data_IF_897920630764
#
_entry.id   IF_897920630764
#
_cell.length_a   1.000
_cell.length_b   1.000
_cell.length_c   1.000
_cell.angle_alpha   90.00
_cell.angle_beta   90.00
_cell.angle_gamma   90.00
#
_symmetry.space_group_name_H-M   'P 1'
#
loop_
_entity.id
_entity.type
_entity.pdbx_description
1 polymer ?
#
# COMPACT_ATOMS: atom_id res chain seq x y z
N UNK A 1 24.72 13.06 39.32
CA UNK A 1 23.94 11.45 38.98
C UNK A 1 23.95 10.74 39.94
N UNK A 2 22.73 10.43 40.03
CA UNK A 2 21.96 9.42 41.01
C UNK A 2 22.82 7.93 41.73
N UNK A 3 23.10 8.11 42.67
CA UNK A 3 23.81 7.07 43.43
C UNK A 3 23.38 5.34 43.33
N UNK A 4 23.96 4.83 42.20
CA UNK A 4 23.59 3.36 42.20
C UNK A 4 22.70 2.61 43.03
N UNK A 5 21.48 2.30 43.09
CA UNK A 5 20.83 1.83 44.38
C UNK A 5 21.28 0.85 45.42
N UNK A 6 21.90 0.27 46.68
CA UNK A 6 22.20 -0.33 47.44
C UNK A 6 20.90 -1.78 46.94
N UNK A 7 21.72 -3.03 46.66
CA UNK A 7 21.17 -4.04 47.00
C UNK A 7 20.36 -4.44 48.37
N UNK A 8 18.89 -4.34 48.85
CA UNK A 8 18.74 -4.92 49.54
C UNK A 8 18.78 -6.70 49.45
N UNK A 9 19.61 -7.06 50.92
CA UNK A 9 20.00 -8.58 50.77
C UNK A 9 18.61 -9.78 50.83
N UNK A 10 17.37 -9.15 51.77
CA UNK A 10 16.11 -9.92 52.07
C UNK A 10 15.83 -10.11 50.46
N UNK A 11 15.89 -8.54 49.67
CA UNK A 11 15.28 -8.90 48.12
C UNK A 11 15.91 -9.63 47.25
N UNK A 12 17.09 -9.95 47.38
CA UNK A 12 18.22 -10.68 46.71
C UNK A 12 17.87 -12.04 46.91
N UNK A 13 18.10 -12.45 47.99
CA UNK A 13 17.75 -13.38 48.58
C UNK A 13 16.00 -14.73 48.27
N UNK A 14 15.31 -13.14 47.91
CA UNK A 14 13.79 -13.68 47.80
C UNK A 14 13.56 -14.90 46.57
N UNK A 15 14.36 -15.11 46.25
CA UNK A 15 14.45 -16.34 44.98
C UNK A 15 13.34 -17.04 44.73
N UNK A 16 13.26 -18.20 45.83
CA UNK A 16 11.93 -18.82 46.34
C UNK A 16 10.62 -18.50 46.06
N UNK A 17 10.27 -16.76 46.84
CA UNK A 17 9.03 -16.08 47.20
C UNK A 17 9.07 -15.63 45.66
N UNK A 18 9.58 -15.39 45.05
CA UNK A 18 9.82 -14.80 43.66
C UNK A 18 9.45 -16.33 42.46
N UNK A 19 9.83 -17.35 42.78
CA UNK A 19 9.61 -18.56 41.93
C UNK A 19 8.00 -18.78 42.49
N UNK A 20 7.80 -19.03 43.51
CA UNK A 20 6.24 -19.13 44.08
C UNK A 20 5.36 -18.29 43.02
N UNK A 21 5.46 -17.59 43.20
CA UNK A 21 4.73 -16.46 42.02
C UNK A 21 4.29 -16.39 40.80
N UNK A 22 5.67 -16.32 40.13
CA UNK A 22 6.00 -17.20 39.14
C UNK A 22 5.41 -18.25 38.51
N UNK A 23 5.69 -19.06 39.26
CA UNK A 23 4.80 -20.44 38.97
C UNK A 23 3.52 -20.49 39.42
N UNK A 24 2.65 -19.62 40.09
CA UNK A 24 1.10 -19.32 40.45
C UNK A 24 0.64 -18.88 38.99
N UNK A 25 1.38 -17.78 38.35
CA UNK A 25 1.13 -17.67 37.60
C UNK A 25 1.73 -17.82 36.16
N UNK A 26 1.79 -18.93 35.94
CA UNK A 26 2.97 -18.89 34.87
C UNK A 26 1.74 -20.23 33.70
N UNK A 27 0.56 -20.83 34.77
CA UNK A 27 -0.06 -21.56 34.07
C UNK A 27 0.37 -22.44 33.18
N UNK A 28 0.22 -22.71 31.98
CA UNK A 28 0.45 -24.19 31.06
C UNK A 28 1.99 -23.22 30.11
N UNK A 29 2.18 -22.52 30.79
CA UNK A 29 3.68 -21.78 30.38
C UNK A 29 4.71 -22.45 30.71
N UNK A 30 4.68 -22.63 32.11
CA UNK A 30 5.46 -22.99 33.21
C UNK A 30 7.06 -21.62 33.37
N UNK A 31 7.95 -22.31 34.45
CA UNK A 31 9.00 -21.15 34.50
C UNK A 31 9.83 -21.74 34.64
N UNK A 32 11.35 -21.82 34.34
CA UNK A 32 12.00 -22.42 33.93
C UNK A 32 13.53 -21.96 34.91
N UNK A 33 14.31 -22.29 34.29
CA UNK A 33 15.95 -21.62 35.26
C UNK A 33 15.75 -19.74 35.59
N UNK A 34 16.70 -19.85 36.84
CA UNK A 34 16.47 -18.82 37.40
C UNK A 34 17.95 -17.98 36.73
N UNK A 35 17.28 -16.51 35.90
CA UNK A 35 18.17 -16.38 35.08
C UNK A 35 19.17 -14.65 35.88
N UNK A 36 18.58 -14.47 37.05
CA UNK A 36 19.64 -13.96 37.99
C UNK A 36 18.54 -12.91 38.66
N UNK A 37 18.88 -11.39 38.64
CA UNK A 37 17.98 -10.49 39.38
C UNK A 37 18.79 -9.01 39.21
N UNK A 38 17.27 -7.96 38.74
CA UNK A 38 18.35 -7.00 38.44
C UNK A 38 17.88 -5.86 39.83
N UNK A 39 18.49 -4.87 40.18
CA UNK A 39 18.29 -3.99 40.99
C UNK A 39 18.01 -2.36 40.41
N UNK A 40 16.50 -2.22 40.73
CA UNK A 40 15.75 -1.54 40.30
C UNK A 40 15.20 -0.43 41.04
N UNK A 41 16.12 -0.69 42.28
CA UNK A 41 15.75 0.86 43.90
C UNK A 41 16.46 -0.33 45.02
N UNK A 42 16.54 0.87 45.79
CA UNK A 42 16.66 0.38 47.34
C UNK A 42 16.12 -0.72 48.45
N UNK A 43 15.07 -1.04 47.88
CA UNK A 43 14.30 -2.13 48.27
C UNK A 43 13.11 -2.79 47.13
N UNK A 44 13.79 -2.94 46.15
CA UNK A 44 13.51 -3.21 44.75
C UNK A 44 13.95 -4.31 43.88
N UNK A 45 13.61 -5.60 43.54
CA UNK A 45 14.79 -6.26 43.51
C UNK A 45 13.98 -7.08 41.81
N UNK A 46 14.10 -7.24 40.97
CA UNK A 46 13.64 -8.19 39.96
C UNK A 46 14.18 -9.15 39.51
N UNK A 47 13.23 -10.61 40.18
CA UNK A 47 14.16 -11.93 40.09
C UNK A 47 13.78 -12.04 38.43
N UNK A 48 14.69 -12.94 37.24
CA UNK A 48 14.18 -13.50 36.29
C UNK A 48 14.15 -14.65 36.25
N UNK A 49 13.42 -15.60 35.60
CA UNK A 49 13.29 -16.49 35.31
C UNK A 49 12.81 -17.12 33.80
N UNK A 50 13.40 -18.18 33.60
CA UNK A 50 13.25 -18.61 31.76
C UNK A 50 11.74 -19.20 31.88
N UNK A 51 11.14 -18.94 30.18
CA UNK A 51 9.88 -19.70 29.74
C UNK A 51 10.15 -20.34 28.93
N UNK A 52 9.53 -21.73 29.80
CA UNK A 52 10.48 -22.98 28.93
C UNK A 52 8.82 -23.62 27.47
N UNK A 53 7.91 -22.41 27.99
CA UNK A 53 7.10 -22.64 27.09
C UNK A 53 7.74 -22.22 25.24
N UNK A 54 7.59 -23.22 24.41
CA UNK A 54 7.63 -23.38 22.90
C UNK A 54 7.84 -22.33 21.97
N UNK A 55 6.48 -21.36 22.44
CA UNK A 55 5.54 -20.22 21.48
C UNK A 55 6.41 -18.81 22.74
N UNK A 56 6.90 -19.20 23.10
CA UNK A 56 7.43 -18.17 24.34
C UNK A 56 9.03 -17.75 23.77
N UNK A 57 9.35 -18.15 23.34
CA UNK A 57 11.10 -18.40 22.72
C UNK A 57 11.67 -17.16 23.67
N UNK A 58 12.71 -16.67 23.94
CA UNK A 58 13.68 -16.12 24.40
C UNK A 58 13.27 -14.81 25.51
N UNK A 59 11.72 -15.59 25.97
CA UNK A 59 10.96 -14.78 26.89
C UNK A 59 11.49 -14.76 28.50
N UNK A 60 11.14 -14.35 29.27
CA UNK A 60 11.01 -14.30 30.49
C UNK A 60 10.27 -13.85 31.40
N UNK A 61 9.55 -14.41 32.55
CA UNK A 61 9.17 -14.31 33.90
C UNK A 61 10.38 -12.90 34.75
N UNK A 62 9.52 -11.95 34.79
CA UNK A 62 10.12 -10.57 35.73
C UNK A 62 9.02 -10.60 37.07
N UNK A 63 9.85 -10.80 38.32
CA UNK A 63 9.06 -11.18 39.00
C UNK A 63 9.63 -10.04 40.40
N UNK A 64 8.63 -8.64 40.58
CA UNK A 64 9.26 -7.89 41.04
C UNK A 64 9.22 -7.91 42.50
N UNK A 65 10.25 -7.82 43.46
CA UNK A 65 9.68 -8.24 45.31
C UNK A 65 10.79 -7.16 45.72
N UNK A 66 9.61 -6.53 46.99
CA UNK A 66 9.71 -5.04 47.38
C UNK A 66 9.55 -5.41 48.76
N UNK A 67 10.78 -4.88 49.40
CA UNK A 67 10.62 -4.24 51.15
C UNK A 67 10.29 -3.34 51.57
N UNK A 68 9.16 -3.09 51.79
CA UNK A 68 8.15 -1.76 52.45
C UNK A 68 9.24 -1.12 53.85
N UNK A 69 9.07 0.53 53.86
CA UNK A 69 10.26 0.74 55.00
C UNK A 69 10.08 -0.14 56.09
N UNK A 70 10.60 -0.52 56.74
CA UNK A 70 11.25 -0.91 58.46
C UNK A 70 9.76 -2.32 58.80
N UNK A 71 9.58 -2.70 57.27
CA UNK A 71 9.31 -4.03 57.09
C UNK A 71 10.48 -5.39 57.48
N UNK A 72 10.28 -6.07 57.93
CA UNK A 72 10.82 -7.65 57.85
C UNK A 72 10.99 -8.59 56.86
N UNK A 73 9.41 -8.41 56.24
CA UNK A 73 9.16 -9.48 55.13
C UNK A 73 9.36 -8.67 54.02
N UNK A 74 9.69 -9.49 52.75
CA UNK A 74 9.63 -9.20 51.65
C UNK A 74 8.25 -9.35 50.76
N UNK A 75 7.64 -8.68 50.06
CA UNK A 75 6.41 -8.82 49.41
C UNK A 75 6.67 -8.93 47.59
N UNK A 76 5.74 -9.35 47.45
CA UNK A 76 5.75 -9.70 45.36
C UNK A 76 5.19 -8.37 45.14
N UNK A 77 5.46 -7.20 44.43
CA UNK A 77 5.13 -6.21 43.50
C UNK A 77 4.09 -6.75 42.54
N UNK A 78 4.66 -7.33 41.50
CA UNK A 78 4.25 -7.39 40.38
C UNK A 78 5.17 -8.90 39.79
N UNK A 79 4.30 -9.42 38.70
CA UNK A 79 4.25 -10.63 37.90
C UNK A 79 4.34 -10.55 36.51
N UNK A 80 5.41 -10.57 35.86
CA UNK A 80 5.21 -10.02 33.89
C UNK A 80 5.82 -11.09 33.21
N UNK A 81 5.17 -11.79 32.46
CA UNK A 81 5.76 -12.41 31.05
C UNK A 81 6.36 -11.66 30.36
N UNK A 82 7.93 -10.98 30.47
CA UNK A 82 8.34 -10.21 29.32
C UNK A 82 9.45 -10.26 28.45
N UNK A 83 9.31 -9.95 27.01
CA UNK A 83 10.37 -10.36 26.11
C UNK A 83 11.95 -10.00 26.41
N UNK A 84 12.88 -11.06 25.90
CA UNK A 84 13.96 -10.87 26.28
C UNK A 84 14.52 -10.53 24.79
N UNK A 85 16.25 -10.46 24.60
CA UNK A 85 16.84 -9.87 23.63
C UNK A 85 16.26 -10.84 22.19
N UNK A 86 16.15 -12.24 22.69
CA UNK A 86 16.25 -13.21 22.10
C UNK A 86 14.56 -13.53 21.50
N UNK A 87 13.63 -12.44 21.77
CA UNK A 87 11.96 -12.97 21.58
C UNK A 87 11.90 -12.40 20.28
N UNK A 88 10.89 -13.09 19.80
CA UNK A 88 10.39 -13.00 18.65
C UNK A 88 9.33 -12.27 18.43
N UNK A 89 9.57 -10.48 18.77
CA UNK A 89 8.39 -9.59 19.10
C UNK A 89 7.75 -8.94 17.28
N UNK A 90 5.84 -8.57 17.20
CA UNK A 90 5.74 -8.48 16.20
C UNK A 90 5.96 -7.31 15.62
N UNK A 91 6.27 -7.26 14.43
CA UNK A 91 6.08 -5.90 13.46
C UNK A 91 5.61 -4.61 14.56
N UNK A 92 5.91 -3.04 14.35
CA UNK A 92 5.69 -2.27 15.23
C UNK A 92 4.53 -2.08 14.34
N UNK A 93 3.10 -1.54 15.11
CA UNK A 93 1.77 -1.09 14.49
C UNK A 93 2.14 -0.09 13.70
N UNK A 94 1.27 -0.23 12.58
CA UNK A 94 1.44 1.13 11.06
C UNK A 94 -0.25 1.55 11.49
N UNK A 95 -0.60 3.18 11.27
CA UNK A 95 -1.68 3.48 11.51
C UNK A 95 -2.52 2.76 10.18
N UNK A 96 -3.53 2.13 10.12
CA UNK A 96 -4.71 1.66 8.91
C UNK A 96 -4.26 2.82 7.09
N UNK A 97 -4.38 3.96 7.16
CA UNK A 97 -3.99 4.87 6.89
C UNK A 97 -2.39 5.23 5.70
N UNK A 98 -2.09 4.44 6.58
CA UNK A 98 -0.33 4.02 6.31
C UNK A 98 -0.49 2.38 5.75
N UNK A 99 -1.07 1.99 5.81
CA UNK A 99 -0.93 0.43 5.35
C UNK A 99 -1.81 0.48 3.71
N UNK A 100 -2.67 1.59 3.23
CA UNK A 100 -3.09 1.67 1.73
C UNK A 100 -1.70 1.78 0.55
N UNK A 101 -1.51 0.74 -0.12
CA UNK A 101 -0.92 1.03 -1.19
C UNK A 101 -1.47 1.72 -2.41
N UNK A 102 -0.87 1.70 -3.56
CA UNK A 102 -1.32 1.98 -5.09
C UNK A 102 -2.03 0.57 -5.23
N UNK A 103 -3.39 0.91 -5.53
CA UNK A 103 -4.06 -0.22 -6.13
C UNK A 103 -5.23 -1.09 -5.11
N UNK A 104 -5.34 -0.53 -3.96
CA UNK A 104 -5.84 -1.13 -2.80
C UNK A 104 -7.33 -0.83 -2.70
N UNK A 105 -7.61 0.08 -3.59
CA UNK A 105 -9.28 0.13 -3.93
C UNK A 105 -10.11 -1.05 -4.20
N UNK A 106 -10.47 -1.50 -3.96
CA UNK A 106 -11.51 -2.99 -4.13
C UNK A 106 -13.04 -2.33 -4.01
N UNK A 107 -13.97 -3.11 -4.74
CA UNK A 107 -15.22 -2.69 -5.08
C UNK A 107 -15.65 -2.26 -3.47
N UNK A 108 -16.72 -1.35 -3.19
CA UNK A 108 -17.38 -1.36 -1.77
C UNK A 108 -16.66 -0.67 -0.82
N UNK A 109 -15.06 -0.64 -1.45
CA UNK A 109 -14.18 0.62 -0.22
C UNK A 109 -13.73 2.25 -0.92
N UNK A 110 -14.51 2.63 0.00
CA UNK A 110 -14.71 3.97 0.25
C UNK A 110 -13.35 5.05 1.23
N UNK A 111 -12.46 5.59 0.14
CA UNK A 111 -11.37 6.40 0.23
C UNK A 111 -11.68 7.74 1.21
N UNK A 112 -11.66 8.04 1.74
CA UNK A 112 -11.86 9.46 1.83
C UNK A 112 -10.90 10.51 1.51
N UNK A 113 -11.17 11.60 0.48
CA UNK A 113 -10.01 12.52 0.32
C UNK A 113 -9.59 13.47 1.14
N UNK A 114 -8.31 13.53 1.66
CA UNK A 114 -8.08 14.70 2.44
C UNK A 114 -8.32 16.12 2.16
N UNK A 115 -8.89 17.15 3.36
CA UNK A 115 -9.33 18.53 2.62
C UNK A 115 -8.07 19.01 1.50
N UNK A 116 -6.64 18.59 1.94
CA UNK A 116 -5.82 19.08 2.23
C UNK A 116 -4.38 18.20 1.12
N UNK A 117 -5.58 17.02 0.20
CA UNK A 117 -4.79 16.38 -0.72
C UNK A 117 -4.01 17.26 -1.46
N UNK A 118 -2.78 17.26 -1.83
CA UNK A 118 -1.83 18.37 -2.77
C UNK A 118 -1.71 18.13 -3.94
N UNK A 119 -2.29 16.66 -4.34
CA UNK A 119 -2.69 16.44 -5.58
C UNK A 119 -3.80 16.69 -5.97
N UNK A 120 -4.47 17.64 -5.67
CA UNK A 120 -6.06 18.29 -6.11
C UNK A 120 -5.92 20.04 -5.74
N UNK A 121 -6.98 20.45 -6.99
CA UNK A 121 -7.02 21.89 -6.48
C UNK A 121 -8.55 21.91 -6.76
N UNK A 122 -9.14 23.39 -6.37
CA UNK A 122 -10.61 23.74 -7.16
C UNK A 122 -10.81 23.62 -8.29
N UNK A 123 -11.70 23.14 -8.93
CA UNK A 123 -11.80 23.07 -10.29
C UNK A 123 -12.70 24.42 -10.76
N UNK A 124 -12.53 24.75 -11.41
CA UNK A 124 -13.91 26.03 -12.00
C UNK A 124 -15.13 25.71 -12.02
N UNK A 125 -15.91 25.48 -11.33
CA UNK A 125 -17.48 24.97 -11.36
C UNK A 125 -18.30 26.38 -12.18
N UNK A 126 -17.56 27.61 -12.68
CA UNK A 126 -18.65 29.12 -12.67
C UNK A 126 -19.45 29.30 -11.73
N UNK A 127 -19.32 28.93 -10.69
CA UNK A 127 -19.66 30.21 -9.56
C UNK A 127 -21.42 30.16 -9.49
N UNK A 128 -21.38 32.07 -9.14
CA UNK A 128 -22.71 32.41 -9.31
C UNK A 128 -22.90 32.77 -11.01
N UNK A 129 -22.13 32.75 -12.10
CA UNK A 129 -22.03 33.56 -12.79
C UNK A 129 -22.13 32.10 -13.41
N UNK A 130 -22.42 30.68 -12.85
CA UNK A 130 -23.15 29.77 -14.05
C UNK A 130 -24.59 29.34 -14.45
N UNK A 131 -25.43 30.37 -13.93
CA UNK A 131 -26.69 30.73 -14.55
C UNK A 131 -26.41 31.68 -15.22
N UNK A 132 -25.73 32.69 -16.04
CA UNK A 132 -25.62 33.71 -16.54
C UNK A 132 -25.83 33.08 -18.60
N UNK A 133 -27.10 33.33 -18.85
CA UNK A 133 -27.36 33.10 -20.13
C UNK A 133 -27.24 33.31 -21.30
N UNK A 134 -26.01 34.75 -21.26
CA UNK A 134 -25.35 34.96 -22.65
C UNK A 134 -25.02 33.64 -23.46
N UNK A 135 -25.34 33.21 -24.60
CA UNK A 135 -24.95 32.30 -25.05
C UNK A 135 -23.71 32.63 -26.07
N UNK A 136 -23.25 33.01 -26.25
CA UNK A 136 -21.80 33.97 -27.22
C UNK A 136 -20.39 33.63 -26.41
N UNK A 137 -20.35 34.56 -25.37
CA UNK A 137 -19.56 34.26 -24.09
C UNK A 137 -19.17 32.97 -23.46
N UNK A 138 -20.21 32.32 -22.95
CA UNK A 138 -20.57 31.50 -21.81
C UNK A 138 -20.41 30.28 -22.70
N UNK A 139 -20.36 30.37 -23.88
CA UNK A 139 -20.16 29.21 -24.97
C UNK A 139 -18.72 28.64 -25.26
N UNK A 140 -17.76 29.87 -25.19
CA UNK A 140 -16.46 29.70 -25.45
C UNK A 140 -15.46 29.67 -23.92
N UNK A 141 -16.27 30.33 -22.93
CA UNK A 141 -15.58 30.09 -21.49
C UNK A 141 -15.87 28.59 -21.46
N UNK A 142 -17.50 27.77 -21.61
CA UNK A 142 -17.87 26.17 -21.20
C UNK A 142 -16.99 25.17 -22.10
N UNK A 143 -16.52 26.37 -23.40
CA UNK A 143 -15.56 25.03 -24.53
C UNK A 143 -14.22 24.62 -23.61
N UNK A 144 -13.65 25.92 -23.31
CA UNK A 144 -12.73 26.08 -22.55
C UNK A 144 -12.29 24.94 -21.15
N UNK A 145 -13.13 25.56 -20.64
CA UNK A 145 -14.05 24.81 -18.73
C UNK A 145 -13.95 23.46 -19.37
N UNK A 146 -14.73 22.67 -20.40
CA UNK A 146 -14.83 21.63 -20.87
C UNK A 146 -13.48 21.08 -21.23
N UNK A 147 -12.81 21.75 -22.17
CA UNK A 147 -11.78 20.78 -22.67
C UNK A 147 -10.80 21.00 -21.46
N UNK A 148 -10.52 21.95 -20.18
CA UNK A 148 -9.66 21.42 -19.55
C UNK A 148 -10.40 20.98 -18.47
N UNK A 149 -10.91 20.43 -18.43
CA UNK A 149 -11.80 19.20 -17.52
C UNK A 149 -12.17 20.42 -16.31
N UNK A 150 -12.50 21.38 -16.06
CA UNK A 150 -12.74 22.24 -14.78
C UNK A 150 -13.99 22.31 -14.22
N UNK A 151 -14.96 21.91 -14.93
CA UNK A 151 -16.35 21.98 -14.90
C UNK A 151 -16.34 21.22 -13.21
N UNK A 152 -15.71 20.12 -12.75
CA UNK A 152 -15.55 19.45 -11.34
C UNK A 152 -15.52 20.44 -10.52
N UNK A 153 -15.79 20.05 -9.43
CA UNK A 153 -15.26 20.81 -7.95
C UNK A 153 -14.32 20.78 -7.18
N UNK A 154 -13.10 19.65 -8.24
CA UNK A 154 -12.13 19.62 -7.61
C UNK A 154 -11.41 18.74 -9.23
N UNK A 155 -9.90 19.58 -9.26
CA UNK A 155 -9.34 18.39 -10.85
C UNK A 155 -7.73 17.89 -9.92
N UNK A 156 -6.84 17.96 -10.94
CA UNK A 156 -5.75 17.53 -10.52
C UNK A 156 -4.48 19.03 -10.53
N UNK A 157 -4.54 18.89 -9.45
CA UNK A 157 -3.21 19.56 -9.31
C UNK A 157 -1.87 19.83 -10.39
N UNK A 158 -0.69 20.43 -10.36
CA UNK A 158 0.16 20.31 -10.62
C UNK A 158 1.18 19.39 -10.38
N UNK A 159 1.34 19.11 -9.03
CA UNK A 159 2.39 18.23 -8.25
C UNK A 159 1.52 16.66 -8.22
N UNK A 160 -0.22 16.47 -8.73
CA UNK A 160 -0.68 15.20 -8.80
C UNK A 160 -0.71 14.75 -10.19
N UNK A 161 -0.59 15.81 -11.18
CA UNK A 161 -0.22 15.42 -12.89
C UNK A 161 1.27 15.19 -13.10
N UNK A 162 2.39 15.75 -12.05
CA UNK A 162 3.60 15.24 -12.33
C UNK A 162 3.97 14.10 -11.49
N UNK A 163 3.45 13.58 -10.02
CA UNK A 163 3.06 12.12 -9.36
C UNK A 163 2.49 11.10 -10.90
N UNK A 164 1.73 11.50 -11.19
CA UNK A 164 0.64 11.03 -12.40
C UNK A 164 1.60 10.39 -13.10
N UNK A 165 2.36 11.46 -13.55
CA UNK A 165 3.51 11.36 -14.75
C UNK A 165 4.42 10.30 -14.83
N UNK A 166 5.16 10.66 -13.01
CA UNK A 166 6.27 9.85 -12.77
C UNK A 166 6.11 8.28 -12.51
N UNK A 167 4.62 7.97 -11.99
CA UNK A 167 4.37 6.38 -11.53
C UNK A 167 4.04 6.07 -13.26
N UNK A 168 3.42 6.36 -14.14
CA UNK A 168 3.07 5.71 -15.28
C UNK A 168 4.38 6.17 -16.12
N UNK A 169 5.58 6.57 -16.20
CA UNK A 169 6.75 6.37 -16.92
C UNK A 169 7.76 5.40 -15.86
N UNK A 170 7.18 5.15 -14.87
CA UNK A 170 7.86 3.87 -14.35
C UNK A 170 7.24 2.55 -14.53
N UNK A 171 6.05 2.60 -14.97
CA UNK A 171 5.56 1.19 -15.12
C UNK A 171 5.20 0.75 -16.26
N UNK A 172 4.66 -0.30 -16.84
CA UNK A 172 4.67 -1.13 -18.09
C UNK A 172 3.85 0.04 -19.73
N UNK A 173 3.58 1.04 -19.25
CA UNK A 173 3.40 1.88 -20.24
C UNK A 173 4.51 2.85 -20.49
N UNK A 174 5.38 2.77 -19.69
CA UNK A 174 7.00 3.72 -19.61
C UNK A 174 7.51 3.64 -20.60
N UNK A 175 8.73 4.14 -20.73
CA UNK A 175 9.55 3.75 -22.03
C UNK A 175 10.94 3.09 -21.09
N UNK A 176 10.92 2.36 -20.20
CA UNK A 176 11.97 2.00 -19.83
C UNK A 176 11.95 0.25 -19.46
N UNK A 177 11.28 -0.35 -20.54
CA UNK A 177 10.80 -1.91 -20.28
C UNK A 177 11.82 -2.42 -21.96
N UNK A 178 11.46 -4.29 -21.80
CA UNK A 178 12.47 -4.70 -23.19
C UNK A 178 11.37 -4.33 -24.00
N UNK A 179 9.97 -4.59 -24.09
CA UNK A 179 9.08 -4.30 -24.76
C UNK A 179 9.27 -2.86 -25.73
N UNK A 180 9.21 -1.84 -24.94
CA UNK A 180 9.78 -0.48 -25.83
C UNK A 180 11.04 -0.38 -26.49
N UNK A 181 12.22 -1.13 -26.01
CA UNK A 181 13.98 -1.49 -26.45
C UNK A 181 13.35 -1.82 -27.61
N UNK A 182 12.89 -3.26 -28.18
CA UNK A 182 12.89 -4.05 -29.66
C UNK A 182 11.30 -3.19 -30.10
N UNK A 183 10.63 -2.53 -29.66
CA UNK A 183 9.86 -1.64 -30.50
C UNK A 183 10.23 -1.09 -32.05
N UNK A 184 9.86 -0.97 -32.82
CA UNK A 184 10.27 -0.62 -33.94
C UNK A 184 9.90 1.04 -34.20
N UNK A 185 9.00 1.54 -33.31
CA UNK A 185 8.43 3.66 -33.11
C UNK A 185 8.10 3.59 -31.95
N UNK A 186 8.37 4.57 -31.37
CA UNK A 186 7.70 4.91 -30.05
C UNK A 186 6.32 5.35 -30.45
N UNK A 187 5.54 5.58 -29.40
CA UNK A 187 4.16 5.97 -29.46
C UNK A 187 3.42 7.29 -29.84
N UNK A 188 4.40 8.10 -29.72
CA UNK A 188 4.38 9.54 -30.61
C UNK A 188 3.90 9.30 -31.77
N UNK A 189 4.81 8.50 -32.63
CA UNK A 189 4.39 8.37 -34.34
C UNK A 189 2.97 7.06 -34.88
N UNK A 190 2.55 6.67 -33.78
CA UNK A 190 1.93 5.15 -33.61
C UNK A 190 0.50 5.70 -33.89
N UNK A 191 -0.47 5.11 -35.09
CA UNK A 191 -1.89 6.08 -35.19
C UNK A 191 -2.50 5.19 -33.99
N UNK A 192 -2.28 4.22 -33.47
CA UNK A 192 -3.45 3.75 -32.18
C UNK A 192 -3.09 4.63 -30.85
N UNK A 193 -1.98 5.80 -30.99
CA UNK A 193 -2.20 6.68 -30.08
C UNK A 193 -3.18 7.73 -29.98
N UNK A 194 -4.18 7.35 -28.87
CA UNK A 194 -4.88 8.64 -28.34
C UNK A 194 -4.26 9.39 -27.56
N UNK A 195 -4.28 10.56 -27.65
CA UNK A 195 -3.48 11.60 -26.32
C UNK A 195 -4.50 11.68 -25.55
N UNK A 196 -3.98 11.94 -24.31
CA UNK A 196 -4.97 12.50 -23.42
C UNK A 196 -5.04 14.09 -23.63
N UNK A 197 -6.16 14.84 -22.97
CA UNK A 197 -6.62 16.01 -22.99
C UNK A 197 -5.75 17.14 -22.07
N UNK A 198 -5.29 18.49 -22.42
CA UNK A 198 -5.07 19.06 -21.92
C UNK A 198 -3.35 19.36 -22.06
N UNK A 199 -2.39 19.66 -21.33
CA UNK A 199 -0.80 19.69 -20.53
C UNK A 199 -0.46 17.42 -20.78
N UNK A 200 -1.23 16.86 -19.94
CA UNK A 200 -0.47 15.48 -19.74
C UNK A 200 -0.60 15.05 -21.45
N UNK A 201 -1.77 15.29 -22.54
CA UNK A 201 -1.54 14.73 -24.29
C UNK A 201 0.03 15.12 -24.84
N UNK A 202 1.13 16.00 -23.87
CA UNK A 202 2.10 16.26 -24.56
C UNK A 202 2.98 15.07 -24.40
N UNK A 203 2.47 14.54 -22.81
CA UNK A 203 4.21 13.22 -22.53
C UNK A 203 3.15 12.24 -22.37
N UNK A 204 1.79 11.30 -22.78
CA UNK A 204 0.42 10.45 -22.01
C UNK A 204 -0.14 10.22 -22.91
N UNK A 205 -0.35 8.99 -23.55
CA UNK A 205 -1.87 8.83 -23.89
C UNK A 205 -2.18 7.65 -23.64
N UNK A 206 -3.38 7.24 -24.42
CA UNK A 206 -4.12 5.92 -24.19
C UNK A 206 -3.62 4.59 -25.36
N UNK A 207 -3.22 4.23 -25.79
CA UNK A 207 -3.61 2.75 -26.46
C UNK A 207 -4.80 2.62 -26.72
N UNK A 208 -5.09 1.99 -27.73
CA UNK A 208 -6.24 1.73 -28.71
C UNK A 208 -5.82 0.56 -29.69
N UNK A 209 -4.77 -0.24 -29.60
CA UNK A 209 -4.38 -1.80 -30.40
C UNK A 209 -4.47 -2.55 -29.40
N UNK A 210 -5.54 -3.33 -29.84
CA UNK A 210 -6.20 -4.56 -29.09
C UNK A 210 -5.22 -5.54 -29.38
N UNK A 211 -4.64 -5.46 -29.56
CA UNK A 211 -2.81 -6.72 -29.66
C UNK A 211 -1.96 -6.20 -28.95
N UNK A 212 -1.85 -5.02 -28.88
CA UNK A 212 -0.61 -4.23 -28.00
C UNK A 212 -1.11 -4.87 -26.13
N UNK A 213 -0.24 -5.50 -25.39
CA UNK A 213 -0.60 -5.38 -24.09
C UNK A 213 -0.84 -4.25 -23.21
N UNK A 214 -0.69 -3.31 -23.81
CA UNK A 214 -1.20 -2.14 -23.06
C UNK A 214 -2.20 -1.62 -23.86
N UNK A 215 -3.38 -2.34 -24.43
CA UNK A 215 -4.77 -1.79 -24.98
C UNK A 215 -5.31 -1.23 -23.77
N UNK A 216 -6.09 -0.07 -24.12
CA UNK A 216 -6.91 0.44 -23.01
C UNK A 216 -6.42 1.35 -21.93
N UNK A 217 -4.89 1.48 -21.75
CA UNK A 217 -4.31 1.74 -20.37
C UNK A 217 -2.91 2.73 -21.11
N UNK A 218 -2.71 3.93 -20.12
CA UNK A 218 -2.09 4.61 -20.17
C UNK A 218 -0.55 4.26 -20.55
N UNK A 219 -0.21 5.12 -21.85
CA UNK A 219 1.33 4.76 -22.05
C UNK A 219 1.82 6.59 -22.61
N UNK A 220 3.39 6.45 -22.18
CA UNK A 220 3.89 7.41 -22.56
C UNK A 220 4.33 7.75 -23.74
N UNK A 221 4.47 8.99 -24.03
CA UNK A 221 4.95 9.03 -25.99
C UNK A 221 6.03 8.63 -26.53
N UNK A 222 7.06 8.14 -25.23
CA UNK A 222 8.25 7.42 -25.79
C UNK A 222 8.06 5.98 -25.27
N UNK A 223 6.96 5.55 -24.80
CA UNK A 223 6.73 3.77 -25.04
C UNK A 223 6.49 3.45 -26.09
N UNK A 224 7.05 1.99 -26.18
CA UNK A 224 6.87 1.49 -27.74
C UNK A 224 6.20 0.10 -27.79
N UNK A 225 5.27 -0.52 -28.42
CA UNK A 225 5.25 -1.77 -28.56
C UNK A 225 5.26 -2.60 -30.20
N UNK A 226 5.48 -3.58 -30.09
CA UNK A 226 5.71 -4.29 -31.45
C UNK A 226 4.32 -4.09 -32.49
N UNK A 227 3.10 -3.35 -31.61
CA UNK A 227 1.83 -3.52 -32.69
C UNK A 227 1.86 -1.99 -33.31
N UNK A 228 3.26 -1.66 -33.54
CA UNK A 228 3.21 -0.37 -34.24
C UNK A 228 2.42 -0.18 -35.41
N UNK A 229 1.92 0.99 -36.03
CA UNK A 229 0.79 1.44 -37.01
C UNK A 229 1.44 0.78 -38.20
N UNK A 230 3.05 1.45 -38.33
CA UNK A 230 3.62 1.46 -39.56
C UNK A 230 4.62 0.48 -40.17
N UNK A 231 4.19 -1.22 -38.81
CA UNK A 231 4.83 -2.23 -39.67
C UNK A 231 3.51 -2.93 -40.36
N UNK A 232 3.94 -2.88 -41.52
CA UNK A 232 2.86 -3.29 -42.47
C UNK A 232 3.21 -4.55 -42.85
N UNK A 233 2.09 -5.51 -43.16
CA UNK A 233 2.59 -6.97 -43.63
C UNK A 233 3.13 -6.84 -44.99
N UNK A 234 3.90 -7.54 -45.73
CA UNK A 234 3.95 -7.72 -46.98
C UNK A 234 3.14 -8.20 -47.38
N UNK A 235 2.46 -8.64 -47.43
CA UNK A 235 1.53 -9.82 -47.81
C UNK A 235 0.22 -9.56 -46.88
N UNK A 236 -1.06 -8.85 -47.08
CA UNK A 236 -1.94 -9.28 -46.86
C UNK A 236 -3.07 -10.41 -47.04
N UNK A 237 -3.25 -11.09 -45.99
CA UNK A 237 -3.83 -12.05 -46.59
C UNK A 237 -5.49 -11.67 -46.54
N UNK A 238 -5.96 -12.62 -47.67
CA UNK A 238 -7.55 -12.14 -48.57
C UNK A 238 -8.36 -12.44 -47.44
N UNK A 239 -8.61 -11.17 -47.12
CA UNK A 239 -10.34 -11.61 -45.98
C UNK A 239 -10.82 -12.48 -46.56
N UNK A 240 -10.85 -13.51 -46.08
CA UNK A 240 -11.94 -14.46 -46.25
C UNK A 240 -13.42 -13.51 -46.20
N UNK A 241 -14.50 -13.56 -46.57
CA UNK A 241 -16.18 -13.44 -46.14
C UNK A 241 -15.95 -13.91 -45.10
N UNK A 242 -16.91 -13.53 -43.82
CA UNK A 242 -17.60 -14.09 -42.71
C UNK A 242 -18.44 -15.40 -43.46
N UNK A 243 -18.17 -16.67 -42.72
CA UNK A 243 -19.01 -17.93 -43.11
C UNK A 243 -20.78 -17.53 -43.38
N UNK A 244 -20.81 -17.73 -44.77
CA UNK A 244 -22.60 -17.20 -44.99
C UNK A 244 -22.70 -19.19 -45.06
N UNK A 245 -23.92 -18.99 -43.18
CA UNK A 245 -24.60 -20.45 -42.88
C UNK A 245 -25.79 -20.12 -44.24
N UNK A 246 -25.95 -21.01 -45.91
CA UNK A 246 -27.00 -21.01 -46.51
C UNK A 246 -28.09 -21.79 -45.66
N UNK A 247 -29.13 -21.24 -45.11
CA UNK A 247 -30.04 -21.61 -44.38
C UNK A 247 -32.03 -21.63 -45.44
N UNK A 248 -31.54 -21.56 -46.98
CA UNK A 248 -32.01 -21.72 -47.58
C UNK A 248 -32.05 -23.10 -48.41
N UNK A 249 -31.13 -23.35 -48.77
CA UNK A 249 -30.64 -24.40 -49.25
C UNK A 249 -30.48 -25.81 -47.97
N UNK A 250 -30.91 -27.02 -48.60
CA UNK A 250 -30.39 -28.30 -47.79
C UNK A 250 -29.08 -29.19 -48.96
N UNK A 251 -28.34 -29.21 -48.89
CA UNK A 251 -27.17 -30.00 -49.92
C UNK A 251 -26.86 -31.33 -49.72
N UNK A 252 -27.48 -31.61 -48.76
CA UNK A 252 -27.49 -33.31 -48.29
C UNK A 252 -28.37 -33.09 -47.13
N UNK A 253 -29.48 -34.32 -47.10
CA UNK A 253 -30.20 -34.73 -46.25
C UNK A 253 -29.56 -35.85 -45.21
N UNK A 254 -29.33 -35.77 -44.40
CA UNK A 254 -28.48 -36.90 -43.19
C UNK A 254 -29.35 -38.42 -43.42
N UNK A 255 -30.77 -38.04 -44.26
CA UNK A 255 -31.98 -39.23 -44.39
C UNK A 255 -32.24 -39.92 -46.02
N UNK A 256 -31.75 -39.51 -46.87
CA UNK A 256 -31.75 -39.68 -48.47
C UNK A 256 -30.22 -41.18 -48.27
#
# INVERSE_FOLDING_TARGET
MARAPKPDQACVDAVDLAREYAVEQAGPLGVGEHLGCQIDGDRVVTHLFDCDHPGYRGWHWSVTVVRASRAKTVTVNEVALLPGEEALLPPNWVPWTERLADGDLEPGVLQPTPDNDPRLEPGYTGGEDAADADPAEASQIRAVVAELGLGRERVLSPEGRDEAIVRWRRGPGGPNNEMTDDAPAPCETCGYFIRLSGSLGAVAGVCANRYSPQDGSVVTVDHGCGGHSDVVAEHREAEHSEPIWDTVSIDATLFD
#
